data_IF_706706298971
#
_entry.id   IF_706706298971
#
_cell.length_a   1.000
_cell.length_b   1.000
_cell.length_c   1.000
_cell.angle_alpha   90.00
_cell.angle_beta   90.00
_cell.angle_gamma   90.00
#
_symmetry.space_group_name_H-M   'P 1'
#
loop_
_entity.id
_entity.type
_entity.pdbx_description
1 polymer ?
#
# COMPACT_ATOMS: atom_id res chain seq x y z
N UNK A 1 33.75 -54.08 -34.68
CA UNK A 1 32.90 -55.18 -35.65
C UNK A 1 31.97 -56.08 -35.65
N UNK A 2 30.97 -55.87 -35.33
CA UNK A 2 29.72 -55.02 -35.95
C UNK A 2 28.38 -54.46 -35.13
N UNK A 3 28.51 -53.43 -35.01
CA UNK A 3 27.02 -52.50 -34.75
C UNK A 3 25.82 -53.70 -34.33
N UNK A 4 25.86 -53.54 -33.08
CA UNK A 4 23.77 -53.69 -32.18
C UNK A 4 23.67 -52.40 -32.87
N UNK A 5 23.11 -52.04 -34.18
CA UNK A 5 22.25 -50.99 -34.99
C UNK A 5 20.86 -51.00 -33.65
N UNK A 6 20.64 -50.12 -32.91
CA UNK A 6 19.03 -50.03 -32.04
C UNK A 6 18.50 -49.72 -33.38
N UNK A 7 17.62 -50.40 -33.48
CA UNK A 7 16.33 -50.84 -34.78
C UNK A 7 15.54 -49.72 -33.21
N UNK A 8 15.11 -48.69 -33.30
CA UNK A 8 14.35 -48.10 -33.03
C UNK A 8 13.21 -47.86 -33.81
N UNK A 9 12.06 -48.53 -33.57
CA UNK A 9 10.82 -49.00 -34.53
C UNK A 9 10.28 -47.39 -35.52
N UNK A 10 10.29 -47.02 -36.50
CA UNK A 10 9.81 -45.75 -36.44
C UNK A 10 8.18 -45.50 -36.32
N UNK A 11 7.37 -46.51 -35.73
CA UNK A 11 6.17 -46.61 -34.71
C UNK A 11 6.47 -45.66 -33.39
N UNK A 12 7.37 -45.53 -32.79
CA UNK A 12 7.93 -45.04 -32.05
C UNK A 12 8.08 -43.91 -31.91
N UNK A 13 8.86 -43.21 -32.73
CA UNK A 13 9.26 -42.05 -33.74
C UNK A 13 8.17 -41.32 -33.76
N UNK A 14 7.05 -41.75 -34.68
CA UNK A 14 5.52 -41.49 -35.05
C UNK A 14 4.55 -40.71 -33.61
N UNK A 15 4.96 -41.78 -32.34
CA UNK A 15 4.32 -41.13 -30.84
C UNK A 15 4.09 -40.58 -30.13
N UNK A 16 5.74 -39.89 -30.56
CA UNK A 16 6.11 -38.76 -29.98
C UNK A 16 5.55 -37.31 -30.88
N UNK A 17 4.22 -37.14 -30.95
CA UNK A 17 3.66 -35.87 -31.09
C UNK A 17 4.05 -35.12 -30.04
N UNK A 18 5.36 -34.45 -29.62
CA UNK A 18 5.65 -33.84 -28.38
C UNK A 18 5.04 -32.50 -27.80
N UNK A 19 4.62 -32.20 -29.05
CA UNK A 19 3.73 -30.86 -28.96
C UNK A 19 1.92 -30.61 -29.39
N UNK A 20 1.49 -30.13 -28.56
CA UNK A 20 -0.57 -30.05 -29.26
C UNK A 20 -0.40 -29.24 -30.22
N UNK A 21 -0.90 -29.18 -31.54
CA UNK A 21 -1.05 -28.58 -32.50
C UNK A 21 -1.69 -26.73 -31.57
N UNK A 22 -1.37 -25.61 -32.86
CA UNK A 22 -1.72 -24.26 -32.34
C UNK A 22 -3.08 -24.12 -31.87
N UNK A 23 -3.53 -24.99 -32.44
CA UNK A 23 -5.30 -24.84 -31.94
C UNK A 23 -5.55 -25.70 -31.01
N UNK A 24 -4.81 -26.83 -30.20
CA UNK A 24 -4.99 -27.00 -28.73
C UNK A 24 -4.01 -25.94 -27.52
N UNK A 25 -3.33 -25.85 -27.92
CA UNK A 25 -2.38 -24.58 -27.44
C UNK A 25 -3.47 -23.37 -26.86
N UNK A 26 -4.05 -22.96 -27.41
CA UNK A 26 -4.58 -21.65 -27.87
C UNK A 26 -5.48 -21.84 -26.34
N UNK A 27 -6.79 -22.83 -26.04
CA UNK A 27 -7.44 -22.76 -24.89
C UNK A 27 -6.84 -22.79 -23.66
N UNK A 28 -5.29 -23.49 -23.63
CA UNK A 28 -4.35 -23.88 -22.48
C UNK A 28 -3.81 -22.53 -21.96
N UNK A 29 -3.85 -21.33 -23.08
CA UNK A 29 -2.88 -19.97 -23.19
C UNK A 29 -3.88 -19.44 -22.40
N UNK A 30 -5.56 -19.45 -22.63
CA UNK A 30 -6.71 -18.29 -22.94
C UNK A 30 -7.06 -18.75 -20.78
N UNK A 31 -6.90 -20.04 -20.50
CA UNK A 31 -7.93 -20.70 -19.60
C UNK A 31 -6.42 -19.81 -18.56
N UNK A 32 -5.00 -20.20 -18.82
CA UNK A 32 -4.38 -19.74 -17.85
C UNK A 32 -4.64 -18.09 -17.23
N UNK A 33 -4.75 -17.55 -18.64
CA UNK A 33 -4.97 -15.73 -18.94
C UNK A 33 -6.34 -15.32 -18.06
N UNK A 34 -7.55 -16.52 -18.21
CA UNK A 34 -8.15 -16.16 -17.29
C UNK A 34 -8.20 -16.01 -16.02
N UNK A 35 -7.18 -17.31 -15.61
CA UNK A 35 -7.06 -16.85 -14.08
C UNK A 35 -6.23 -15.99 -13.75
N UNK A 36 -5.41 -15.78 -14.25
CA UNK A 36 -4.82 -14.45 -13.94
C UNK A 36 -5.29 -13.00 -13.62
N UNK A 37 -5.91 -13.28 -14.82
CA UNK A 37 -7.32 -12.10 -14.59
C UNK A 37 -7.87 -12.23 -13.49
N UNK A 38 -8.74 -13.20 -13.26
CA UNK A 38 -9.54 -13.25 -12.07
C UNK A 38 -8.75 -13.40 -10.82
N UNK A 39 -7.48 -13.91 -10.64
CA UNK A 39 -6.94 -13.15 -9.45
C UNK A 39 -6.45 -11.98 -9.23
N UNK A 40 -6.20 -11.06 -10.16
CA UNK A 40 -6.00 -9.74 -10.41
C UNK A 40 -7.45 -9.10 -9.84
N UNK A 41 -8.53 -9.54 -10.19
CA UNK A 41 -10.00 -9.06 -9.98
C UNK A 41 -10.04 -9.35 -9.18
N UNK A 42 -9.76 -10.30 -8.15
CA UNK A 42 -10.39 -10.79 -6.88
C UNK A 42 -9.11 -9.69 -5.80
N UNK A 43 -7.86 -9.47 -6.26
CA UNK A 43 -7.00 -8.70 -5.32
C UNK A 43 -7.70 -7.32 -5.32
N UNK A 44 -7.83 -6.88 -6.18
CA UNK A 44 -8.77 -5.47 -6.59
C UNK A 44 -10.17 -5.75 -6.10
N UNK A 45 -10.89 -6.16 -6.05
CA UNK A 45 -11.93 -6.28 -4.97
C UNK A 45 -11.94 -6.18 -3.75
N UNK A 46 -10.80 -7.38 -3.14
CA UNK A 46 -10.63 -7.44 -1.67
C UNK A 46 -9.96 -5.88 -1.33
N UNK A 47 -8.90 -5.06 -2.10
CA UNK A 47 -8.48 -4.15 -1.62
C UNK A 47 -9.73 -2.97 -1.26
N UNK A 48 -10.17 -3.05 -2.38
CA UNK A 48 -11.67 -1.47 -2.82
C UNK A 48 -12.52 -2.11 -1.61
N UNK A 49 -12.73 -3.28 -1.10
CA UNK A 49 -13.73 -3.37 -0.20
C UNK A 49 -13.20 -2.98 1.40
N UNK A 50 -11.84 -3.83 1.47
CA UNK A 50 -11.12 -2.91 2.84
C UNK A 50 -11.13 -1.57 3.12
N UNK A 51 -10.85 -0.88 1.76
CA UNK A 51 -10.71 0.48 1.26
C UNK A 51 -12.06 1.44 1.94
N UNK A 52 -13.58 0.47 1.60
CA UNK A 52 -14.75 1.12 1.56
C UNK A 52 -14.99 0.89 3.15
N UNK A 53 -14.63 -0.37 3.91
CA UNK A 53 -14.72 -0.32 5.14
C UNK A 53 -14.48 0.70 5.85
N UNK A 54 -12.97 0.90 5.62
CA UNK A 54 -12.45 2.03 6.23
C UNK A 54 -13.32 3.51 6.38
N UNK A 55 -13.58 3.80 4.77
CA UNK A 55 -14.51 5.29 4.91
C UNK A 55 -15.87 5.15 5.14
N UNK A 56 -16.42 3.87 5.40
CA UNK A 56 -17.74 3.88 5.90
C UNK A 56 -17.74 4.19 7.47
N UNK A 57 -16.88 4.59 8.19
CA UNK A 57 -16.14 4.62 9.65
C UNK A 57 -15.68 6.02 10.14
N UNK A 58 -15.34 7.15 8.78
CA UNK A 58 -15.12 8.13 9.04
C UNK A 58 -15.81 8.92 9.37
N UNK A 59 -15.58 9.75 10.63
CA UNK A 59 -17.05 10.95 10.97
C UNK A 59 -17.44 11.40 9.54
N UNK A 60 -18.64 12.07 9.87
CA UNK A 60 -18.86 13.39 8.34
C UNK A 60 -17.95 14.80 8.90
N UNK A 61 -17.52 14.88 7.96
CA UNK A 61 -16.96 16.74 8.28
C UNK A 61 -17.74 17.68 9.00
N UNK A 62 -17.50 17.82 10.03
CA UNK A 62 -18.54 18.94 10.76
C UNK A 62 -18.76 20.16 10.07
N UNK A 63 -19.10 20.69 9.21
CA UNK A 63 -19.27 22.32 8.51
C UNK A 63 -19.85 23.01 9.55
N UNK A 64 -18.60 24.14 10.09
CA UNK A 64 -18.86 25.05 11.42
C UNK A 64 -20.01 25.76 11.00
N UNK A 65 -20.86 26.12 11.45
CA UNK A 65 -22.43 27.01 11.53
C UNK A 65 -21.93 28.37 12.02
N UNK A 66 -22.10 29.54 11.81
CA UNK A 66 -20.84 30.94 12.09
C UNK A 66 -22.16 31.14 13.62
N UNK A 67 -21.30 31.00 14.30
CA UNK A 67 -21.87 31.48 15.70
C UNK A 67 -21.43 33.12 15.75
N UNK A 68 -22.14 34.20 16.39
CA UNK A 68 -22.16 35.24 16.66
C UNK A 68 -21.38 35.89 18.01
N UNK A 69 -20.93 36.84 17.99
CA UNK A 69 -19.68 37.38 18.71
C UNK A 69 -20.18 37.92 20.60
N UNK A 70 -19.78 37.37 21.12
CA UNK A 70 -19.95 37.78 22.49
C UNK A 70 -17.70 37.88 23.38
N UNK A 71 -17.20 39.05 23.63
CA UNK A 71 -16.09 39.04 23.94
C UNK A 71 -16.12 37.81 25.28
N UNK A 72 -15.41 36.87 25.37
CA UNK A 72 -14.75 36.13 26.54
C UNK A 72 -13.34 36.20 26.27
N UNK A 73 -12.40 36.16 27.28
CA UNK A 73 -10.90 36.17 27.32
C UNK A 73 -10.21 35.30 26.59
N UNK A 74 -9.25 35.77 25.93
CA UNK A 74 -8.36 35.21 25.16
C UNK A 74 -8.02 33.65 25.33
N UNK A 75 -8.75 32.62 25.29
CA UNK A 75 -8.33 31.43 25.03
C UNK A 75 -7.82 31.38 23.47
N UNK A 76 -6.58 31.09 22.82
CA UNK A 76 -6.12 30.93 21.72
C UNK A 76 -6.90 29.34 21.10
N UNK A 77 -7.50 29.98 19.75
CA UNK A 77 -8.11 29.21 19.25
C UNK A 77 -7.04 27.77 18.55
N UNK A 78 -6.23 27.94 19.02
CA UNK A 78 -5.47 26.88 18.01
C UNK A 78 -4.55 25.94 19.14
N UNK A 79 -5.11 25.56 20.72
CA UNK A 79 -4.69 25.08 21.80
C UNK A 79 -5.06 23.40 21.43
N UNK A 80 -3.67 22.61 21.13
CA UNK A 80 -4.03 21.33 21.11
C UNK A 80 -4.91 20.60 22.41
N UNK A 81 -5.46 19.59 22.50
CA UNK A 81 -5.97 19.43 23.61
C UNK A 81 -4.43 18.99 24.59
N UNK A 82 -4.57 19.45 26.11
CA UNK A 82 -3.50 19.01 26.72
C UNK A 82 -3.35 17.42 27.25
N UNK A 83 -4.17 16.56 26.88
CA UNK A 83 -4.28 15.53 27.04
C UNK A 83 -3.26 14.75 25.65
N UNK A 84 -3.51 15.47 24.18
CA UNK A 84 -2.68 15.34 23.17
C UNK A 84 -1.40 15.50 23.59
N UNK A 85 -1.01 16.64 24.39
CA UNK A 85 0.23 17.39 23.98
C UNK A 85 0.93 15.90 25.03
N UNK A 86 0.47 15.62 26.21
CA UNK A 86 1.08 14.49 27.00
C UNK A 86 1.58 13.09 26.60
N UNK A 87 0.03 12.56 25.47
CA UNK A 87 0.42 11.35 25.16
C UNK A 87 1.88 12.03 24.30
N UNK A 88 1.60 12.58 22.84
CA UNK A 88 2.71 12.77 22.11
C UNK A 88 4.25 12.94 22.96
N UNK A 89 4.25 13.79 24.08
CA UNK A 89 5.36 13.75 24.76
C UNK A 89 5.83 12.43 25.44
N UNK A 90 5.28 11.58 26.19
CA UNK A 90 5.06 10.37 26.25
C UNK A 90 5.30 9.39 25.07
N UNK A 91 4.83 9.40 24.15
CA UNK A 91 5.48 8.84 22.84
C UNK A 91 7.06 9.44 22.59
N UNK A 92 7.46 9.96 22.33
CA UNK A 92 8.79 10.65 22.24
C UNK A 92 9.51 10.33 23.50
N UNK A 93 9.39 10.45 24.44
CA UNK A 93 9.95 9.75 25.40
C UNK A 93 10.33 8.16 25.29
N UNK A 94 9.39 7.81 24.93
CA UNK A 94 9.68 6.23 24.86
C UNK A 94 10.24 5.97 23.32
N UNK A 95 10.12 6.41 22.46
CA UNK A 95 10.26 5.80 20.65
C UNK A 95 11.88 6.84 20.85
N UNK A 96 12.17 7.68 21.25
CA UNK A 96 13.61 8.24 20.95
C UNK A 96 14.40 8.41 22.04
N UNK A 97 15.38 7.31 22.14
CA UNK A 97 16.63 7.14 23.21
C UNK A 97 17.09 8.73 23.42
N UNK A 98 17.15 9.35 24.08
CA UNK A 98 17.97 10.78 24.75
C UNK A 98 17.17 11.44 25.14
N UNK A 99 17.54 12.75 25.31
CA UNK A 99 17.24 14.26 25.68
C UNK A 99 16.81 14.92 24.20
N UNK A 100 15.97 14.73 23.71
CA UNK A 100 14.87 15.64 22.93
C UNK A 100 14.17 16.75 23.53
N UNK A 101 13.90 17.95 22.51
CA UNK A 101 12.54 19.07 22.92
C UNK A 101 12.00 19.06 21.67
N UNK A 102 10.73 18.65 22.34
CA UNK A 102 9.33 19.03 21.23
C UNK A 102 9.61 20.81 20.93
N UNK A 103 10.09 21.24 19.49
CA UNK A 103 9.94 22.49 19.17
C UNK A 103 8.43 23.19 18.83
N UNK A 104 7.43 21.96 18.24
CA UNK A 104 6.46 22.43 17.86
C UNK A 104 5.21 20.84 17.45
N UNK A 105 4.44 21.49 17.77
CA UNK A 105 3.18 20.43 17.22
C UNK A 105 2.34 20.96 16.60
N UNK A 106 2.06 20.85 15.46
CA UNK A 106 0.89 21.45 14.10
C UNK A 106 0.58 20.21 13.59
N UNK A 107 -1.12 20.29 13.37
CA UNK A 107 -2.09 19.78 12.86
C UNK A 107 -1.91 19.60 11.80
N UNK A 108 -1.64 18.27 11.05
CA UNK A 108 -1.60 17.41 9.83
C UNK A 108 -3.01 17.67 8.90
N UNK A 109 -3.50 18.72 7.91
CA UNK A 109 -4.57 18.34 7.29
C UNK A 109 -4.32 16.72 6.48
N UNK A 110 -5.56 15.79 6.35
CA UNK A 110 -5.26 14.39 6.26
C UNK A 110 -5.13 14.40 4.55
N UNK A 111 -4.07 13.41 4.51
CA UNK A 111 -3.95 13.48 2.86
C UNK A 111 -2.78 13.51 2.03
N UNK A 112 -2.11 14.64 2.59
CA UNK A 112 -1.11 15.08 1.81
C UNK A 112 0.41 15.00 2.42
N UNK A 113 0.72 14.47 3.60
CA UNK A 113 2.09 14.49 4.07
C UNK A 113 2.89 13.34 4.07
N UNK A 114 2.50 12.06 4.19
CA UNK A 114 3.62 11.29 3.99
C UNK A 114 4.61 11.12 2.83
N UNK A 115 4.29 12.00 1.71
CA UNK A 115 4.52 11.56 0.71
C UNK A 115 6.10 12.94 0.84
N UNK A 116 5.57 14.26 1.47
CA UNK A 116 6.77 15.20 2.00
C UNK A 116 7.67 14.56 2.85
N UNK A 117 7.41 14.03 3.75
CA UNK A 117 8.35 13.27 5.08
C UNK A 117 8.74 12.08 4.13
N UNK A 118 8.91 11.29 3.30
CA UNK A 118 9.48 10.47 2.78
C UNK A 118 10.32 11.35 2.23
N UNK A 119 10.11 12.14 1.04
CA UNK A 119 11.04 13.47 0.08
C UNK A 119 11.95 14.10 1.44
N UNK A 120 11.99 14.22 2.53
CA UNK A 120 12.84 14.93 3.36
C UNK A 120 13.56 14.32 3.81
N UNK A 121 13.11 12.70 4.08
CA UNK A 121 14.27 11.37 4.85
C UNK A 121 15.11 11.39 3.31
N UNK A 122 14.89 11.13 1.99
CA UNK A 122 15.92 11.17 0.93
C UNK A 122 16.74 12.37 1.15
N UNK A 123 16.29 13.14 1.27
CA UNK A 123 17.35 14.80 1.86
C UNK A 123 18.26 14.77 2.63
N UNK A 124 17.47 14.39 3.96
CA UNK A 124 18.46 14.29 4.68
C UNK A 124 19.52 12.77 5.34
N UNK A 125 18.86 12.11 4.43
CA UNK A 125 20.25 11.20 4.86
C UNK A 125 21.49 11.32 3.02
N UNK A 126 21.24 12.31 2.52
CA UNK A 126 22.79 12.78 1.68
C UNK A 126 23.18 14.37 2.69
N UNK A 127 24.36 14.37 3.30
CA UNK A 127 24.45 15.56 4.05
C UNK A 127 25.83 15.88 3.51
N UNK A 128 25.22 17.33 2.65
CA UNK A 128 26.27 17.94 1.37
C UNK A 128 26.61 18.95 3.13
N UNK A 129 27.94 18.60 2.81
CA UNK A 129 29.31 18.87 3.85
C UNK A 129 29.20 20.13 3.15
#
# INVERSE_FOLDING_TARGET
MHSLLITLSPRLLGALSEHPGLSESIPFQLTGLMVVFTALGLIWLVLTVVGQFFKRTAPAPVVPAPAVTAPVPVSAPDSLPPELIAVIAATVRVSLEGPYRIQAIVPVPAGQDWAHEGRRQIFASHQVR
#
